data_IF_839477343788
#
_entry.id   IF_839477343788
#
_cell.length_a   1.000
_cell.length_b   1.000
_cell.length_c   1.000
_cell.angle_alpha   90.00
_cell.angle_beta   90.00
_cell.angle_gamma   90.00
#
_symmetry.space_group_name_H-M   'P 1'
#
loop_
_entity.id
_entity.type
_entity.pdbx_description
1 polymer ?
#
# COMPACT_ATOMS: atom_id res chain seq x y z
N UNK A 1 -28.13 -1.60 -65.64
CA UNK A 1 -27.47 -0.23 -64.67
C UNK A 1 -27.94 -1.16 -63.24
N UNK A 2 -28.97 -2.12 -63.28
CA UNK A 2 -29.40 -2.34 -61.48
C UNK A 2 -28.43 -3.26 -60.87
N UNK A 3 -27.38 -4.08 -61.44
CA UNK A 3 -25.95 -4.10 -60.58
C UNK A 3 -25.21 -3.32 -60.04
N UNK A 4 -24.69 -2.00 -60.71
CA UNK A 4 -24.21 -0.96 -60.05
C UNK A 4 -24.56 -0.34 -59.14
N UNK A 5 -26.04 -0.24 -58.60
CA UNK A 5 -25.88 0.16 -57.41
C UNK A 5 -26.62 0.33 -56.65
N UNK A 6 -26.95 -2.05 -56.60
CA UNK A 6 -26.87 -2.44 -55.86
C UNK A 6 -25.18 -2.92 -54.94
N UNK A 7 -24.24 -2.94 -55.80
CA UNK A 7 -23.07 -3.02 -55.57
C UNK A 7 -22.33 -1.80 -54.46
N UNK A 8 -22.79 -0.43 -55.23
CA UNK A 8 -22.80 0.86 -54.09
C UNK A 8 -23.02 1.10 -52.53
N UNK A 9 -24.37 0.44 -52.24
CA UNK A 9 -25.46 0.35 -51.44
C UNK A 9 -24.67 -0.77 -50.37
N UNK A 10 -24.60 -1.82 -50.80
CA UNK A 10 -23.11 -2.83 -49.91
C UNK A 10 -22.24 -2.29 -49.46
N UNK A 11 -21.54 -1.43 -50.20
CA UNK A 11 -20.02 -0.76 -49.81
C UNK A 11 -20.47 0.24 -48.49
N UNK A 12 -21.43 0.78 -48.61
CA UNK A 12 -22.10 1.97 -47.86
C UNK A 12 -22.09 1.51 -46.45
N UNK A 13 -22.93 0.38 -46.61
CA UNK A 13 -23.37 -0.25 -45.10
C UNK A 13 -22.28 -0.71 -44.66
N UNK A 14 -21.38 -1.52 -44.98
CA UNK A 14 -19.84 -2.41 -44.67
C UNK A 14 -19.52 -1.07 -44.26
N UNK A 15 -19.25 0.26 -44.58
CA UNK A 15 -18.00 1.15 -44.39
C UNK A 15 -18.80 1.84 -42.81
N UNK A 16 -20.13 1.84 -42.67
CA UNK A 16 -20.88 2.43 -41.85
C UNK A 16 -21.09 0.95 -40.38
N UNK A 17 -20.66 -0.53 -40.96
CA UNK A 17 -20.65 -1.20 -39.94
C UNK A 17 -19.29 -1.08 -39.23
N UNK A 18 -18.26 -0.56 -40.08
CA UNK A 18 -16.89 -0.75 -39.18
C UNK A 18 -17.15 0.28 -38.45
N UNK A 19 -17.74 1.42 -38.91
CA UNK A 19 -17.35 2.48 -38.36
C UNK A 19 -18.20 2.60 -37.10
N UNK A 20 -19.38 2.07 -36.75
CA UNK A 20 -19.93 1.86 -35.62
C UNK A 20 -19.09 1.02 -34.62
N UNK A 21 -18.25 -0.42 -35.20
CA UNK A 21 -17.25 -1.24 -34.76
C UNK A 21 -16.14 -0.39 -34.03
N UNK A 22 -15.92 0.52 -34.68
CA UNK A 22 -14.22 1.29 -34.48
C UNK A 22 -14.97 2.08 -33.28
N UNK A 23 -16.13 2.84 -33.38
CA UNK A 23 -16.56 3.81 -32.32
C UNK A 23 -16.52 2.91 -31.07
N UNK A 24 -17.48 1.60 -31.40
CA UNK A 24 -17.75 0.73 -29.88
C UNK A 24 -16.39 0.35 -29.27
N UNK A 25 -15.60 0.02 -29.81
CA UNK A 25 -14.27 -0.54 -29.33
C UNK A 25 -13.58 0.27 -28.49
N UNK A 26 -13.53 2.05 -29.17
CA UNK A 26 -12.69 3.12 -28.79
C UNK A 26 -13.70 3.21 -27.48
N UNK A 27 -14.38 3.53 -27.48
CA UNK A 27 -15.44 4.06 -26.10
C UNK A 27 -15.35 2.55 -24.90
N UNK A 28 -14.96 1.46 -25.49
CA UNK A 28 -14.38 0.21 -24.14
C UNK A 28 -13.74 0.48 -23.72
N UNK A 29 -12.26 1.21 -24.73
CA UNK A 29 -10.95 1.33 -24.62
C UNK A 29 -11.01 2.18 -23.71
N UNK A 30 -11.35 3.44 -23.74
CA UNK A 30 -11.38 4.69 -23.14
C UNK A 30 -12.07 4.42 -21.45
N UNK A 31 -13.36 3.54 -21.37
CA UNK A 31 -13.73 3.26 -20.45
C UNK A 31 -12.87 2.22 -19.35
N UNK A 32 -12.54 0.80 -20.34
CA UNK A 32 -11.70 0.68 -19.37
C UNK A 32 -10.06 1.06 -18.55
N UNK A 33 -9.38 2.00 -19.42
CA UNK A 33 -8.82 2.63 -19.03
C UNK A 33 -9.10 3.90 -17.87
N UNK A 34 -10.24 4.09 -17.95
CA UNK A 34 -10.67 5.19 -16.36
C UNK A 34 -10.92 4.34 -15.21
N UNK A 35 -11.76 3.49 -15.37
CA UNK A 35 -11.92 2.22 -14.35
C UNK A 35 -10.36 1.70 -14.14
N UNK A 36 -9.43 1.46 -14.81
CA UNK A 36 -8.12 1.03 -13.97
C UNK A 36 -7.55 2.23 -13.22
N UNK A 37 -7.59 3.27 -13.94
CA UNK A 37 -6.64 4.23 -13.13
C UNK A 37 -8.03 4.83 -12.11
N UNK A 38 -9.20 4.41 -11.91
CA UNK A 38 -10.13 4.88 -10.81
C UNK A 38 -9.80 3.96 -9.89
N UNK A 39 -9.90 2.61 -9.94
CA UNK A 39 -9.80 1.64 -9.10
C UNK A 39 -8.03 1.66 -8.62
N UNK A 40 -7.09 2.04 -9.22
CA UNK A 40 -5.51 2.34 -8.54
C UNK A 40 -5.90 3.49 -7.31
N UNK A 41 -6.37 4.63 -8.03
CA UNK A 41 -6.55 5.50 -6.22
C UNK A 41 -7.60 4.57 -4.97
N UNK A 42 -8.34 4.18 -5.48
CA UNK A 42 -9.52 4.16 -4.68
C UNK A 42 -8.63 2.91 -3.55
N UNK A 43 -8.42 1.55 -4.23
CA UNK A 43 -7.47 0.54 -3.61
C UNK A 43 -6.14 1.14 -2.97
N UNK A 44 -5.38 2.33 -3.47
CA UNK A 44 -4.48 2.67 -3.04
C UNK A 44 -4.44 3.71 -1.52
N UNK A 45 -5.73 4.79 -1.73
CA UNK A 45 -5.97 5.25 -0.38
C UNK A 45 -7.04 4.04 0.54
N UNK A 46 -7.20 3.11 -0.06
CA UNK A 46 -8.29 2.22 1.03
C UNK A 46 -7.13 1.49 1.49
N UNK A 47 -5.72 1.18 1.34
CA UNK A 47 -4.34 0.15 1.95
C UNK A 47 -3.68 1.37 3.10
N UNK A 48 -3.48 2.51 2.23
CA UNK A 48 -3.02 3.84 3.45
C UNK A 48 -3.89 3.58 4.57
N UNK A 49 -5.37 3.96 4.48
CA UNK A 49 -5.80 4.04 5.63
C UNK A 49 -5.89 2.99 6.65
N UNK A 50 -6.64 2.43 5.91
CA UNK A 50 -5.84 0.66 7.20
C UNK A 50 -4.30 0.35 7.04
N UNK A 51 -3.62 0.93 7.07
CA UNK A 51 -2.13 0.91 7.28
C UNK A 51 -2.31 2.08 8.42
N UNK A 52 -2.79 3.58 8.37
CA UNK A 52 -2.58 4.21 9.34
C UNK A 52 -3.53 3.94 10.28
N UNK A 53 -4.59 3.28 10.18
CA UNK A 53 -5.23 2.86 11.44
C UNK A 53 -4.45 1.01 11.80
N UNK A 54 -4.10 0.66 11.39
CA UNK A 54 -3.20 -0.35 12.49
C UNK A 54 -2.23 0.15 12.89
N UNK A 55 -1.40 0.88 12.32
CA UNK A 55 -0.26 1.60 12.79
C UNK A 55 -0.76 2.13 14.14
N UNK A 56 -1.53 2.80 14.41
CA UNK A 56 -2.49 3.54 15.60
C UNK A 56 -2.83 2.10 16.33
N UNK A 57 -3.24 1.54 15.49
CA UNK A 57 -4.12 0.18 16.86
C UNK A 57 -2.94 -0.74 17.54
N UNK A 58 -1.28 -0.17 16.68
CA UNK A 58 -0.33 -1.17 17.19
C UNK A 58 0.37 0.05 18.49
N UNK A 59 0.00 1.08 18.35
CA UNK A 59 0.46 2.02 18.64
C UNK A 59 -0.30 1.92 20.24
N UNK A 60 -1.06 2.49 20.05
CA UNK A 60 -2.27 1.91 21.01
C UNK A 60 -2.31 0.79 21.85
N UNK A 61 -1.70 -0.14 21.46
CA UNK A 61 -1.60 -1.76 22.18
C UNK A 61 -0.19 -1.88 22.90
N UNK A 62 1.01 -1.00 22.09
CA UNK A 62 2.47 -0.93 22.49
C UNK A 62 2.36 -0.30 23.69
N UNK A 63 1.71 0.94 23.54
CA UNK A 63 1.55 2.11 25.12
C UNK A 63 0.78 1.29 26.39
N UNK A 64 -0.55 0.69 25.81
CA UNK A 64 -0.77 -0.09 27.13
C UNK A 64 -0.13 -1.36 27.92
N UNK A 65 0.59 -1.68 26.94
CA UNK A 65 1.40 -2.64 27.42
C UNK A 65 2.75 -2.18 28.22
N UNK A 66 3.21 -0.70 27.69
CA UNK A 66 4.40 -0.44 28.89
C UNK A 66 3.93 0.27 29.98
N UNK A 67 2.39 0.82 29.55
CA UNK A 67 1.86 1.51 30.65
C UNK A 67 1.71 0.30 32.09
N UNK A 68 1.13 -0.66 31.55
CA UNK A 68 1.50 -2.01 32.48
C UNK A 68 2.53 -2.41 33.25
N UNK A 69 3.19 -2.47 32.32
CA UNK A 69 4.84 -2.56 32.79
C UNK A 69 5.80 -1.02 33.38
N UNK A 70 4.92 -0.42 34.08
CA UNK A 70 5.55 0.60 34.50
C UNK A 70 6.37 2.09 33.80
N UNK A 71 6.19 2.14 32.45
CA UNK A 71 6.15 2.55 31.78
C UNK A 71 7.86 2.21 31.27
N UNK A 72 7.88 1.14 31.67
CA UNK A 72 9.02 0.20 30.70
C UNK A 72 9.22 0.05 29.71
N UNK A 73 10.53 -0.03 28.69
CA UNK A 73 10.51 -0.80 27.67
C UNK A 73 10.52 -2.07 27.80
N UNK A 74 9.60 -2.64 26.67
CA UNK A 74 9.18 -4.42 26.54
C UNK A 74 10.22 -4.74 25.80
N UNK A 75 10.52 -5.82 26.84
CA UNK A 75 10.99 -6.84 25.35
C UNK A 75 10.36 -7.78 24.55
N UNK A 76 11.56 -8.17 23.40
CA UNK A 76 11.05 -8.82 22.39
C UNK A 76 9.81 -9.74 22.63
N UNK A 77 9.77 -10.70 23.67
CA UNK A 77 8.82 -11.66 23.63
C UNK A 77 7.28 -10.76 24.46
N UNK A 78 7.13 -9.82 24.46
CA UNK A 78 6.24 -8.90 24.96
C UNK A 78 5.82 -8.44 23.68
N UNK A 79 6.35 -7.80 23.09
CA UNK A 79 6.51 -6.72 21.49
C UNK A 79 5.29 -8.48 21.01
N UNK A 80 6.44 -9.32 20.27
CA UNK A 80 5.64 -10.09 19.89
C UNK A 80 4.44 -10.78 20.34
N UNK A 81 4.23 -10.86 21.33
CA UNK A 81 2.81 -11.34 21.73
C UNK A 81 1.77 -10.69 21.80
N UNK A 82 1.87 -9.52 21.03
CA UNK A 82 0.96 -8.34 20.62
C UNK A 82 0.84 -8.12 19.84
N UNK A 83 2.13 -8.14 18.53
CA UNK A 83 2.12 -7.91 17.57
C UNK A 83 2.70 -8.60 16.38
N UNK A 84 2.70 -10.11 16.84
CA UNK A 84 3.32 -10.95 15.71
C UNK A 84 2.20 -11.33 14.41
N UNK A 85 0.67 -11.51 14.91
CA UNK A 85 -0.36 -11.64 14.01
C UNK A 85 -0.61 -10.20 13.21
N UNK A 86 -0.41 -9.05 13.56
CA UNK A 86 -0.93 -8.24 13.38
C UNK A 86 -0.63 -7.49 11.67
N UNK A 87 -0.87 -7.85 10.88
CA UNK A 87 -0.81 -8.18 9.26
C UNK A 87 -2.16 -7.49 8.29
N UNK A 88 -1.85 -6.62 7.46
CA UNK A 88 -2.94 -6.13 6.81
C UNK A 88 -3.61 -7.58 5.93
N UNK A 89 -4.93 -7.35 6.26
CA UNK A 89 -5.66 -8.05 5.38
C UNK A 89 -5.68 -8.49 3.79
N UNK A 90 -5.37 -9.39 2.96
CA UNK A 90 -4.80 -9.64 1.41
C UNK A 90 -3.58 -9.00 1.15
N UNK A 91 -2.79 -8.44 1.89
CA UNK A 91 -1.30 -8.41 2.08
C UNK A 91 -0.46 -9.14 2.75
N UNK A 92 0.06 -9.96 1.90
CA UNK A 92 1.12 -10.85 2.59
C UNK A 92 2.60 -10.44 3.14
N UNK A 93 2.90 -9.37 2.55
CA UNK A 93 4.37 -8.64 2.49
C UNK A 93 4.15 -7.63 4.06
N UNK A 94 2.70 -7.45 4.47
CA UNK A 94 2.80 -6.39 5.49
C UNK A 94 3.48 -7.28 6.99
N UNK A 95 3.84 -6.29 7.53
CA UNK A 95 4.47 -6.63 9.17
C UNK A 95 5.03 -5.27 9.67
N UNK A 96 4.38 -5.59 11.26
CA UNK A 96 4.83 -4.38 12.09
C UNK A 96 5.82 -4.52 12.50
N UNK A 97 6.57 -3.64 12.69
CA UNK A 97 8.38 -2.79 13.48
C UNK A 97 8.02 -1.89 14.57
N UNK A 98 9.08 -1.79 15.40
CA UNK A 98 9.07 -1.26 16.73
C UNK A 98 10.43 -0.74 16.81
N UNK A 99 11.04 0.51 16.76
CA UNK A 99 12.23 1.26 16.63
C UNK A 99 12.35 1.96 18.03
N UNK A 100 13.34 2.20 18.83
CA UNK A 100 13.46 3.19 19.78
C UNK A 100 13.65 4.51 19.09
N UNK A 101 13.61 5.86 19.68
CA UNK A 101 13.98 6.98 19.63
C UNK A 101 15.34 7.17 19.12
N UNK A 102 16.28 6.78 19.21
CA UNK A 102 18.07 6.31 19.06
C UNK A 102 18.36 5.79 17.55
N UNK A 103 17.26 5.38 17.22
CA UNK A 103 17.40 4.35 16.13
C UNK A 103 17.62 2.48 16.13
N UNK A 104 17.71 2.01 16.94
CA UNK A 104 17.67 0.68 17.58
C UNK A 104 16.30 -0.29 17.40
N UNK A 105 16.64 -1.12 16.51
CA UNK A 105 15.14 -1.93 16.21
C UNK A 105 14.89 -2.74 17.52
N UNK A 106 13.73 -2.22 18.25
CA UNK A 106 12.92 -3.29 19.42
C UNK A 106 12.66 -4.18 19.26
N UNK A 107 11.59 -4.64 17.57
CA UNK A 107 10.98 -5.94 17.34
C UNK A 107 10.77 -5.46 16.06
N UNK A 108 10.85 -6.69 15.50
CA UNK A 108 11.08 -7.11 13.85
C UNK A 108 10.31 -8.42 13.99
N UNK A 109 9.49 -8.79 13.11
CA UNK A 109 9.20 -10.06 12.89
C UNK A 109 10.42 -11.29 11.68
N UNK A 110 11.91 -10.49 11.64
CA UNK A 110 12.57 -10.88 11.38
C UNK A 110 13.80 -10.91 12.66
N UNK A 111 13.89 -11.94 13.45
CA UNK A 111 14.82 -11.74 14.82
C UNK A 111 16.02 -11.08 14.58
N UNK A 112 16.55 -11.47 13.50
CA UNK A 112 18.28 -11.21 13.40
C UNK A 112 18.55 -9.47 13.10
N UNK A 113 16.94 -8.98 13.00
CA UNK A 113 17.23 -7.14 12.92
C UNK A 113 17.33 -6.75 14.02
N UNK A 114 16.27 -7.29 14.98
CA UNK A 114 16.61 -6.65 16.54
C UNK A 114 17.74 -6.23 17.30
N UNK A 115 17.87 -5.15 17.92
CA UNK A 115 18.92 -4.54 18.30
C UNK A 115 20.16 -4.41 17.36
N UNK A 116 19.67 -4.14 16.35
CA UNK A 116 20.57 -3.55 15.05
C UNK A 116 20.10 -2.30 15.04
N UNK A 117 20.52 -1.15 14.28
CA UNK A 117 20.47 0.03 13.78
C UNK A 117 19.45 -0.21 12.33
N UNK A 118 18.45 0.66 12.24
CA UNK A 118 17.46 0.63 11.36
C UNK A 118 18.34 0.85 10.16
N UNK A 119 18.03 0.33 9.26
CA UNK A 119 19.05 0.67 7.91
C UNK A 119 18.15 2.01 7.28
N UNK A 120 17.07 1.49 6.95
CA UNK A 120 15.60 2.57 5.93
C UNK A 120 15.57 4.03 6.00
N UNK A 121 16.32 4.81 5.10
CA UNK A 121 16.34 5.61 5.07
C UNK A 121 15.36 7.22 6.09
N UNK A 122 14.09 6.69 5.59
CA UNK A 122 12.12 7.31 6.28
C UNK A 122 13.14 7.05 8.24
N UNK A 123 12.93 5.82 8.36
CA UNK A 123 13.21 5.93 9.92
C UNK A 123 14.75 6.99 10.15
N UNK A 124 15.89 6.51 9.77
CA UNK A 124 16.61 7.16 10.38
C UNK A 124 16.36 8.94 9.78
N UNK A 125 15.39 9.07 8.77
CA UNK A 125 15.15 10.82 9.30
C UNK A 125 13.78 10.69 10.54
N UNK A 126 13.12 9.95 10.58
CA UNK A 126 12.18 10.11 11.83
C UNK A 126 13.38 10.38 13.06
N UNK A 127 13.97 9.32 13.34
CA UNK A 127 14.56 9.13 14.59
C UNK A 127 15.76 11.08 14.66
N UNK A 128 16.53 11.59 13.33
CA UNK A 128 17.23 12.52 13.31
C UNK A 128 16.25 13.66 13.64
N UNK A 129 15.09 13.72 13.29
CA UNK A 129 14.04 14.48 13.80
C UNK A 129 13.81 14.54 15.27
N UNK A 130 13.04 13.72 15.70
CA UNK A 130 13.01 13.28 17.28
C UNK A 130 14.64 13.50 18.00
N UNK A 131 15.48 12.98 17.51
CA UNK A 131 16.52 13.78 18.40
C UNK A 131 16.81 15.62 18.13
N UNK A 132 16.08 15.98 17.39
CA UNK A 132 16.76 17.35 16.89
C UNK A 132 15.28 18.40 18.08
N UNK A 133 14.21 17.22 18.48
CA UNK A 133 13.31 17.99 19.24
C UNK A 133 12.09 18.07 18.68
N UNK A 134 12.13 17.50 17.85
CA UNK A 134 10.69 17.56 16.82
C UNK A 134 9.68 16.48 17.22
N UNK A 135 8.46 16.42 16.83
CA UNK A 135 7.55 15.83 17.36
C UNK A 135 6.78 15.32 15.87
N UNK A 136 7.74 14.63 14.69
CA UNK A 136 6.72 14.55 13.91
C UNK A 136 4.99 13.61 13.84
N UNK A 137 4.35 13.97 12.99
CA UNK A 137 3.19 13.94 12.83
C UNK A 137 2.73 12.35 12.42
N UNK A 138 1.84 11.88 12.88
CA UNK A 138 1.60 10.13 12.19
C UNK A 138 1.43 10.63 10.57
N UNK A 139 1.91 9.92 9.52
CA UNK A 139 1.84 10.02 7.96
C UNK A 139 2.08 8.15 7.88
N UNK A 140 1.47 8.84 6.58
CA UNK A 140 1.83 7.54 5.61
C UNK A 140 2.79 7.96 4.55
N UNK A 141 4.15 6.95 3.92
CA UNK A 141 4.79 7.37 3.42
C UNK A 141 5.05 6.10 2.04
N UNK A 142 5.79 6.34 1.34
CA UNK A 142 6.43 5.37 0.45
C UNK A 142 7.97 5.58 0.77
N UNK A 143 8.75 4.71 0.51
CA UNK A 143 10.29 4.69 -0.13
C UNK A 143 10.87 3.27 -0.47
N UNK A 144 12.26 3.86 -0.73
CA UNK A 144 12.65 2.21 -1.52
C UNK A 144 13.30 1.50 -0.44
N UNK A 145 12.72 -0.14 -0.17
CA UNK A 145 14.13 -0.47 0.53
C UNK A 145 14.62 -1.24 -0.43
N UNK A 146 16.16 -1.38 -0.70
CA UNK A 146 16.56 -2.42 -1.74
C UNK A 146 15.84 -2.62 -2.93
N UNK A 147 15.66 -1.54 -3.59
CA UNK A 147 15.17 -1.75 -4.81
C UNK A 147 13.41 -1.82 -5.11
N UNK A 148 12.87 -2.39 -3.81
CA UNK A 148 11.51 -2.24 -3.69
C UNK A 148 10.94 -1.36 -3.07
N UNK A 149 9.80 -0.65 -3.84
CA UNK A 149 9.17 0.73 -3.00
C UNK A 149 8.16 -0.09 -1.83
N UNK A 150 8.28 0.75 -0.62
CA UNK A 150 6.96 -0.03 0.00
C UNK A 150 6.26 1.11 0.28
N UNK A 151 5.53 0.89 1.09
CA UNK A 151 4.45 1.93 1.91
C UNK A 151 4.77 1.77 3.73
N UNK A 152 4.91 2.83 3.89
CA UNK A 152 4.76 2.95 6.20
C UNK A 152 3.88 3.66 6.42
N UNK A 153 3.37 3.15 7.30
CA UNK A 153 2.38 4.26 7.87
C UNK A 153 3.21 3.72 9.54
N UNK A 154 3.40 4.97 10.18
CA UNK A 154 3.94 5.50 11.23
C UNK A 154 3.29 6.18 12.16
N UNK A 155 3.66 5.96 13.55
CA UNK A 155 3.26 6.66 14.84
C UNK A 155 4.32 6.68 15.76
N UNK A 156 4.38 7.97 16.34
CA UNK A 156 5.71 8.57 17.68
C UNK A 156 4.56 7.94 18.76
N UNK A 157 5.57 7.28 19.57
CA UNK A 157 5.23 7.38 21.13
C UNK A 157 5.46 8.13 21.86
N UNK A 158 4.93 8.53 22.94
CA UNK A 158 5.46 8.96 24.35
C UNK A 158 6.80 9.25 24.77
N UNK A 159 6.90 8.15 24.78
CA UNK A 159 8.92 7.49 25.02
C UNK A 159 9.44 8.00 23.55
N UNK A 160 8.74 8.47 22.32
CA UNK A 160 9.83 8.87 21.46
C UNK A 160 10.07 7.35 20.28
N UNK A 161 9.51 6.11 20.89
CA UNK A 161 9.78 5.17 20.00
C UNK A 161 8.48 5.27 18.76
N UNK A 162 9.25 4.57 17.50
CA UNK A 162 8.73 4.66 16.63
C UNK A 162 7.85 3.04 16.16
N UNK A 163 6.52 3.13 16.25
CA UNK A 163 5.37 2.16 15.37
C UNK A 163 5.75 2.41 14.09
N UNK A 164 5.68 1.43 13.96
CA UNK A 164 5.74 1.10 12.00
C UNK A 164 5.26 0.11 11.23
N UNK A 165 4.08 0.45 10.90
CA UNK A 165 3.53 -0.62 9.76
C UNK A 165 4.02 -0.36 8.19
N UNK A 166 4.49 -1.83 7.97
CA UNK A 166 5.18 -1.59 6.60
C UNK A 166 4.40 -3.10 5.30
N UNK A 167 4.27 -2.16 4.16
CA UNK A 167 3.92 -3.58 3.29
C UNK A 167 4.69 -2.93 1.78
N UNK A 168 4.85 -3.95 1.11
CA UNK A 168 5.51 -3.89 -0.83
C UNK A 168 3.97 -3.14 -1.35
N UNK A 169 4.64 -1.81 -2.06
CA UNK A 169 3.64 -1.51 -3.00
C UNK A 169 2.64 -2.47 -4.05
N UNK A 170 3.43 -3.40 -4.66
CA UNK A 170 3.18 -4.37 -5.74
C UNK A 170 2.25 -5.21 -4.57
N UNK A 171 2.38 -5.90 -3.75
CA UNK A 171 1.60 -6.65 -3.23
C UNK A 171 0.14 -5.77 -2.75
N UNK A 172 0.67 -4.96 -1.78
CA UNK A 172 -0.61 -3.58 -1.26
C UNK A 172 -1.62 -3.28 -2.62
N UNK A 173 -1.44 -3.59 -3.91
CA UNK A 173 -1.77 -2.92 -4.85
C UNK A 173 -1.92 -4.21 -6.29
N UNK A 174 -1.85 -5.62 -5.62
CA UNK A 174 -2.17 -6.75 -6.35
C UNK A 174 -4.07 -6.74 -6.66
N UNK A 175 -4.36 -6.34 -5.74
CA UNK A 175 -6.25 -6.29 -6.23
C UNK A 175 -5.96 -5.58 -7.60
N UNK A 176 -5.62 -4.76 -7.71
CA UNK A 176 -5.63 -4.13 -9.34
C UNK A 176 -5.25 -4.80 -10.35
N UNK A 177 -4.24 -5.45 -10.39
CA UNK A 177 -3.66 -6.63 -11.41
C UNK A 177 -5.18 -8.11 -11.58
N UNK A 178 -5.56 -8.16 -10.70
CA UNK A 178 -6.73 -9.06 -10.69
C UNK A 178 -8.10 -8.24 -11.53
N UNK A 179 -8.13 -7.27 -11.36
CA UNK A 179 -9.23 -6.47 -11.83
C UNK A 179 -9.12 -5.90 -13.33
N UNK A 180 -7.88 -5.84 -13.19
CA UNK A 180 -7.68 -5.37 -14.68
C UNK A 180 -7.12 -7.08 -15.53
N UNK A 181 -7.19 -8.23 -15.33
CA UNK A 181 -7.31 -9.10 -15.87
C UNK A 181 -8.49 -9.43 -16.20
N UNK A 182 -9.61 -8.92 -15.13
CA UNK A 182 -11.31 -9.83 -15.14
C UNK A 182 -11.78 -8.71 -16.54
N UNK A 183 -11.22 -7.39 -16.49
CA UNK A 183 -11.82 -6.85 -17.37
C UNK A 183 -11.08 -6.89 -18.97
N UNK A 184 -9.99 -7.44 -18.61
CA UNK A 184 -9.25 -8.31 -20.28
C UNK A 184 -9.88 -9.60 -20.42
N UNK A 185 -10.88 -9.99 -20.04
CA UNK A 185 -11.21 -11.47 -20.22
C UNK A 185 -12.42 -10.82 -21.14
N UNK A 186 -13.51 -9.80 -20.39
CA UNK A 186 -14.83 -9.39 -21.07
C UNK A 186 -14.69 -8.72 -22.06
N UNK A 187 -13.74 -8.24 -22.44
CA UNK A 187 -13.61 -7.72 -24.03
C UNK A 187 -13.24 -8.65 -25.31
N UNK A 188 -13.13 -9.78 -25.47
CA UNK A 188 -13.27 -11.03 -26.17
C UNK A 188 -14.34 -11.96 -26.07
#
# INVERSE_FOLDING_TARGET
>A
MKKQAQKKKGTIAVKICILVIAALILSNLTSMILIVNNSRILIRTSVQNNMMSMAKTSAELVSNEMRINNNKSLSYDEYARILKDTKLTGVDSSYVYVVSSDGTMLYHNTKDKVGKPVENSLINNLVTQIKSGKQPEPAIVDYDYNGVVKYAGYVILDNHDIVVVSADENDALSGITRITRISGYNLI
#
